data_IF_295171655065
#
_entry.id   IF_295171655065
#
_cell.length_a   1.000
_cell.length_b   1.000
_cell.length_c   1.000
_cell.angle_alpha   90.00
_cell.angle_beta   90.00
_cell.angle_gamma   90.00
#
_symmetry.space_group_name_H-M   'P 1'
#
loop_
_entity.id
_entity.type
_entity.pdbx_description
1 polymer ?
#
# COMPACT_ATOMS: atom_id res chain seq x y z
N UNK A 1 9.88 12.22 9.88
CA UNK A 1 11.32 12.19 9.75
C UNK A 1 12.39 11.19 9.86
N UNK A 2 12.40 10.14 10.05
CA UNK A 2 13.21 8.79 10.25
C UNK A 2 13.23 8.29 8.52
N UNK A 3 11.32 8.29 8.55
CA UNK A 3 10.97 7.49 7.34
C UNK A 3 11.19 8.44 6.49
N UNK A 4 10.88 9.54 6.36
CA UNK A 4 10.93 10.50 4.92
C UNK A 4 12.30 10.65 4.80
N UNK A 5 12.89 11.40 5.72
CA UNK A 5 14.52 11.95 5.36
C UNK A 5 15.10 10.66 4.88
N UNK A 6 14.97 9.12 4.90
CA UNK A 6 15.75 8.45 4.14
C UNK A 6 15.47 8.43 2.41
N UNK A 7 14.60 9.39 2.53
CA UNK A 7 13.63 9.33 0.96
C UNK A 7 13.78 10.96 0.29
N UNK A 8 14.01 11.72 1.41
CA UNK A 8 14.02 13.06 0.32
C UNK A 8 14.84 14.32 1.43
N UNK A 9 15.80 14.38 1.88
CA UNK A 9 16.93 15.36 2.33
C UNK A 9 17.84 15.85 1.54
N UNK A 10 18.47 17.20 1.70
CA UNK A 10 19.67 17.41 0.68
C UNK A 10 20.76 16.46 0.92
N UNK A 11 21.63 16.09 0.13
CA UNK A 11 23.40 15.97 0.30
C UNK A 11 23.75 17.48 1.64
N UNK A 12 24.22 16.61 2.44
CA UNK A 12 25.24 18.01 3.54
C UNK A 12 26.28 18.26 2.20
N UNK A 13 26.41 19.40 2.12
CA UNK A 13 27.75 20.52 1.72
C UNK A 13 28.89 19.92 3.10
N UNK A 14 30.01 19.86 2.54
CA UNK A 14 31.14 19.62 3.27
C UNK A 14 31.40 20.70 4.08
N UNK A 15 31.80 20.67 5.46
CA UNK A 15 31.99 21.64 6.83
C UNK A 15 33.51 20.67 7.10
N UNK A 16 34.54 21.77 7.15
CA UNK A 16 35.68 20.99 7.41
C UNK A 16 35.43 21.47 9.10
N UNK A 17 36.71 20.09 9.73
CA UNK A 17 37.23 20.64 10.76
C UNK A 17 36.69 20.43 12.29
N UNK A 18 36.36 19.28 12.97
CA UNK A 18 36.44 18.81 13.88
C UNK A 18 36.53 17.83 14.32
N UNK A 19 37.10 17.09 15.27
CA UNK A 19 36.84 15.22 15.59
C UNK A 19 35.71 14.50 15.86
N UNK A 20 34.82 14.45 15.26
CA UNK A 20 33.80 13.97 15.56
C UNK A 20 34.17 12.68 15.64
N UNK A 21 33.37 12.12 16.80
CA UNK A 21 32.96 10.69 17.58
C UNK A 21 32.18 9.82 15.95
N UNK A 22 32.64 9.15 15.89
CA UNK A 22 32.23 8.35 14.63
C UNK A 22 30.45 7.67 14.64
N UNK A 23 29.76 8.92 13.88
CA UNK A 23 28.47 8.73 14.03
C UNK A 23 28.50 7.66 13.31
N UNK A 24 27.26 7.19 13.87
CA UNK A 24 26.67 5.62 13.38
C UNK A 24 26.14 6.01 12.02
N UNK A 25 26.71 5.31 10.74
CA UNK A 25 26.47 5.56 9.76
C UNK A 25 24.74 5.68 9.64
N UNK A 26 24.37 6.97 8.95
CA UNK A 26 22.95 6.54 8.57
C UNK A 26 22.28 5.73 7.95
N UNK A 27 21.22 5.15 7.68
CA UNK A 27 21.10 4.26 6.92
C UNK A 27 20.55 4.57 5.40
N UNK A 28 21.22 3.69 4.74
CA UNK A 28 21.25 4.20 3.15
C UNK A 28 19.79 4.89 2.48
N UNK A 29 19.69 6.01 1.54
CA UNK A 29 18.58 6.54 1.42
C UNK A 29 17.89 5.58 -0.16
N UNK A 30 16.35 5.27 -0.05
CA UNK A 30 16.58 4.58 -0.36
C UNK A 30 14.89 4.92 -1.15
N UNK A 31 15.57 5.85 -2.89
CA UNK A 31 14.88 6.85 -3.65
C UNK A 31 13.86 6.05 -4.26
N UNK A 32 14.79 4.90 -4.86
CA UNK A 32 13.83 4.00 -5.71
C UNK A 32 12.72 3.03 -5.11
N UNK A 33 12.81 2.82 -4.21
CA UNK A 33 11.64 3.11 -3.33
C UNK A 33 10.54 3.37 -3.16
N UNK A 34 11.07 4.68 -3.07
CA UNK A 34 9.75 5.71 -2.90
C UNK A 34 9.43 5.78 -4.21
N UNK A 35 10.02 5.50 -5.30
CA UNK A 35 9.64 5.99 -6.63
C UNK A 35 8.70 5.31 -7.42
N UNK A 36 9.01 3.53 -7.02
CA UNK A 36 7.93 2.29 -6.83
C UNK A 36 6.80 2.53 -7.04
N UNK A 37 6.56 3.74 -5.51
CA UNK A 37 5.18 3.52 -4.87
C UNK A 37 4.26 4.01 -5.93
N UNK A 38 4.52 4.53 -6.72
CA UNK A 38 3.63 5.78 -7.60
C UNK A 38 2.84 4.20 -8.64
N UNK A 39 4.19 3.82 -9.60
CA UNK A 39 3.57 2.37 -10.07
C UNK A 39 2.66 1.24 -9.35
N UNK A 40 2.76 1.36 -8.46
CA UNK A 40 1.92 0.58 -7.25
C UNK A 40 0.71 0.84 -6.91
N UNK A 41 0.59 2.05 -6.31
CA UNK A 41 -0.56 2.96 -6.50
C UNK A 41 -1.41 3.17 -8.06
N UNK A 42 -1.10 2.97 -9.13
CA UNK A 42 -1.86 3.33 -10.00
C UNK A 42 -2.38 1.77 -10.96
N UNK A 43 -1.44 1.04 -10.51
CA UNK A 43 -2.55 -0.29 -10.47
C UNK A 43 -3.26 -0.12 -9.58
N UNK A 44 -3.74 0.15 -8.73
CA UNK A 44 -4.29 0.40 -7.73
C UNK A 44 -6.07 1.47 -8.65
N UNK A 45 -5.35 2.30 -9.05
CA UNK A 45 -6.46 3.29 -9.68
C UNK A 45 -6.48 2.01 -11.36
N UNK A 46 -5.81 1.84 -11.78
CA UNK A 46 -6.48 0.72 -12.89
C UNK A 46 -7.19 0.00 -12.51
N UNK A 47 -7.36 -0.95 -11.40
CA UNK A 47 -7.78 -1.70 -11.24
C UNK A 47 -9.42 -1.22 -10.86
N UNK A 48 -9.37 -0.36 -10.36
CA UNK A 48 -11.05 0.56 -10.03
C UNK A 48 -11.35 1.52 -11.20
N UNK A 49 -10.26 1.90 -12.04
CA UNK A 49 -10.98 2.37 -13.14
C UNK A 49 -11.73 1.27 -14.48
N UNK A 50 -11.34 0.15 -14.26
CA UNK A 50 -11.74 -0.64 -15.05
C UNK A 50 -13.05 -2.24 -14.53
N UNK A 51 -12.84 -1.53 -12.67
CA UNK A 51 -13.98 -2.14 -12.27
C UNK A 51 -15.83 -1.72 -12.97
N UNK A 52 -16.44 -3.25 -13.63
CA UNK A 52 -17.68 -3.15 -14.54
C UNK A 52 -18.75 -2.81 -13.56
N UNK A 53 -18.92 -1.48 -12.66
CA UNK A 53 -19.40 -1.75 -11.58
C UNK A 53 -20.29 -0.54 -11.90
N UNK A 54 -21.65 -0.34 -11.79
CA UNK A 54 -22.59 1.33 -12.10
C UNK A 54 -21.64 2.73 -11.55
N UNK A 55 -21.06 2.66 -10.23
CA UNK A 55 -20.18 3.72 -9.60
C UNK A 55 -18.88 4.21 -10.65
N UNK A 56 -18.53 3.37 -11.65
CA UNK A 56 -16.80 3.10 -11.91
C UNK A 56 -17.07 2.64 -13.68
N UNK A 57 -18.01 2.46 -14.42
CA UNK A 57 -18.24 1.27 -15.75
C UNK A 57 -18.36 3.10 -16.20
N UNK A 58 -17.24 3.47 -17.53
CA UNK A 58 -17.31 4.50 -18.49
C UNK A 58 -17.65 3.76 -19.64
N UNK A 59 -17.14 2.67 -20.09
CA UNK A 59 -17.13 2.10 -21.67
C UNK A 59 -18.33 1.78 -21.90
N UNK A 60 -19.01 2.13 -23.11
CA UNK A 60 -19.89 1.36 -23.60
C UNK A 60 -19.67 -0.23 -24.32
N UNK A 61 -18.72 -0.22 -25.05
CA UNK A 61 -18.47 -1.39 -25.58
C UNK A 61 -18.28 -2.47 -24.33
N UNK A 62 -19.05 -3.53 -24.32
CA UNK A 62 -19.00 -4.36 -23.03
C UNK A 62 -17.61 -5.77 -23.50
N UNK A 63 -17.29 -5.60 -24.41
CA UNK A 63 -16.38 -6.81 -24.74
C UNK A 63 -14.58 -5.41 -24.24
N UNK A 64 -14.82 -4.36 -24.53
CA UNK A 64 -12.93 -3.72 -23.97
C UNK A 64 -13.44 -3.89 -22.54
N UNK A 65 -14.24 -3.54 -21.90
CA UNK A 65 -14.96 -3.36 -20.63
C UNK A 65 -14.33 -4.27 -19.50
N UNK A 66 -15.03 -5.48 -20.30
CA UNK A 66 -15.16 -7.01 -19.70
C UNK A 66 -13.78 -7.43 -19.52
N UNK A 67 -12.94 -7.30 -20.57
CA UNK A 67 -11.25 -7.42 -21.11
C UNK A 67 -10.64 -6.92 -20.17
N UNK A 68 -10.69 -5.71 -20.21
CA UNK A 68 -10.25 -4.75 -19.26
C UNK A 68 -10.60 -4.83 -17.84
N UNK A 69 -11.30 -5.63 -17.17
CA UNK A 69 -11.55 -5.64 -15.83
C UNK A 69 -10.85 -7.39 -15.41
N UNK A 70 -10.91 -8.15 -16.72
CA UNK A 70 -10.58 -8.88 -16.02
C UNK A 70 -9.01 -8.73 -16.03
N UNK A 71 -7.92 -8.07 -17.32
CA UNK A 71 -6.51 -7.68 -17.18
C UNK A 71 -6.01 -6.49 -15.76
N UNK A 72 -6.62 -6.31 -15.82
CA UNK A 72 -6.62 -5.42 -14.11
C UNK A 72 -7.37 -5.97 -12.89
N UNK A 73 -8.47 -6.93 -13.04
CA UNK A 73 -8.96 -7.46 -11.73
C UNK A 73 -8.18 -7.44 -10.90
N UNK A 74 -6.51 -7.75 -10.66
CA UNK A 74 -6.09 -8.47 -9.95
C UNK A 74 -4.59 -7.32 -9.62
N UNK A 75 -4.58 -6.50 -10.26
CA UNK A 75 -3.67 -5.29 -10.31
C UNK A 75 -3.83 -4.65 -8.85
N UNK A 76 -5.59 -4.28 -8.36
CA UNK A 76 -5.65 -3.75 -7.02
C UNK A 76 -5.08 -4.39 -6.22
N UNK A 77 -5.16 -5.87 -5.66
CA UNK A 77 -4.44 -6.83 -5.19
C UNK A 77 -2.90 -7.02 -5.24
N UNK A 78 -2.14 -6.64 -6.15
CA UNK A 78 -0.79 -6.55 -6.62
C UNK A 78 -0.58 -5.44 -5.56
N UNK A 79 -1.10 -4.42 -5.61
CA UNK A 79 -0.90 -2.87 -5.40
C UNK A 79 -0.73 -3.10 -3.72
N UNK A 80 -1.80 -3.61 -3.07
CA UNK A 80 -2.01 -3.50 -1.81
C UNK A 80 -1.21 -4.38 -1.25
N UNK A 81 -0.61 -5.86 -1.87
CA UNK A 81 0.26 -6.65 -1.44
C UNK A 81 1.86 -6.01 -0.89
N UNK A 82 1.84 -4.92 -2.45
CA UNK A 82 3.20 -4.42 -2.36
C UNK A 82 3.34 -3.54 -1.19
N UNK A 83 2.20 -2.47 -1.13
CA UNK A 83 2.08 -1.56 0.00
C UNK A 83 2.45 -2.20 1.53
N UNK A 84 1.93 -3.09 1.64
CA UNK A 84 1.75 -4.24 2.95
C UNK A 84 3.15 -4.33 3.30
N UNK A 85 4.14 -5.37 2.50
CA UNK A 85 4.67 -5.65 1.86
C UNK A 85 6.27 -3.99 2.46
N UNK A 86 6.36 -3.12 1.42
CA UNK A 86 6.77 -2.59 1.30
C UNK A 86 6.51 -1.99 2.99
N UNK A 87 5.63 -1.20 3.37
CA UNK A 87 5.73 -1.13 5.17
C UNK A 87 6.04 -1.59 6.14
N UNK A 88 6.32 -2.89 5.80
CA UNK A 88 7.16 -3.79 7.02
C UNK A 88 8.77 -3.10 6.50
N UNK A 89 8.99 -3.30 5.40
CA UNK A 89 10.31 -3.00 4.70
C UNK A 89 11.23 -1.86 5.52
N UNK A 90 10.26 -0.65 4.95
CA UNK A 90 10.64 0.40 4.86
C UNK A 90 10.80 1.31 6.54
N UNK A 91 9.71 0.54 6.98
CA UNK A 91 9.70 1.39 8.99
C UNK A 91 10.65 0.33 9.45
N UNK A 92 10.90 -0.63 8.96
CA UNK A 92 12.59 -1.54 9.33
C UNK A 92 13.92 -1.34 9.57
N UNK A 93 14.08 -0.42 8.01
CA UNK A 93 14.77 0.04 7.21
C UNK A 93 15.39 1.90 8.06
N UNK A 94 14.13 2.12 8.56
CA UNK A 94 14.24 3.13 8.99
C UNK A 94 14.19 3.53 10.94
N UNK A 95 14.10 2.39 11.24
CA UNK A 95 13.90 2.06 12.79
C UNK A 95 15.30 2.67 13.07
N UNK A 96 15.42 3.28 13.88
CA UNK A 96 16.58 3.48 14.98
C UNK A 96 16.64 2.68 16.61
N UNK A 97 17.60 2.54 17.28
CA UNK A 97 18.03 1.74 18.18
C UNK A 97 16.98 3.09 19.44
N UNK A 98 17.08 4.12 19.15
CA UNK A 98 16.84 5.15 20.12
C UNK A 98 15.14 6.07 19.61
N UNK A 99 14.26 5.12 19.18
CA UNK A 99 13.41 5.27 18.69
C UNK A 99 12.30 4.77 20.06
N UNK A 100 11.77 5.44 20.58
CA UNK A 100 10.28 5.15 21.16
C UNK A 100 9.03 4.97 20.74
N UNK A 101 8.11 3.87 21.27
CA UNK A 101 7.37 3.44 20.78
C UNK A 101 6.26 4.12 20.67
N UNK A 102 6.25 5.34 21.64
CA UNK A 102 4.70 6.22 21.46
C UNK A 102 5.10 7.11 20.48
N UNK A 103 6.54 7.95 21.02
CA UNK A 103 7.20 8.77 19.06
C UNK A 103 6.54 8.00 18.14
N UNK A 104 7.05 6.55 18.13
CA UNK A 104 6.88 5.96 16.44
C UNK A 104 5.21 6.34 16.51
N UNK A 105 4.27 5.84 17.24
CA UNK A 105 2.97 5.53 16.88
C UNK A 105 2.42 7.00 16.64
N UNK A 106 2.73 8.25 17.23
CA UNK A 106 2.54 9.55 17.00
C UNK A 106 3.07 10.17 15.16
N UNK A 107 3.83 9.66 15.22
CA UNK A 107 4.72 9.99 13.50
C UNK A 107 3.58 9.49 12.77
N UNK A 108 3.26 8.36 12.61
CA UNK A 108 2.36 6.69 12.09
C UNK A 108 0.91 7.92 12.03
N UNK A 109 0.38 7.85 13.25
CA UNK A 109 -1.03 8.70 13.81
C UNK A 109 -1.25 9.87 12.81
N UNK A 110 -0.17 10.54 12.96
CA UNK A 110 -0.34 12.08 11.80
C UNK A 110 0.44 12.16 10.13
N UNK A 111 1.30 10.80 10.12
CA UNK A 111 0.79 10.67 8.95
C UNK A 111 -0.06 10.25 7.98
N UNK A 112 -1.13 8.91 8.30
CA UNK A 112 -2.06 8.45 7.99
C UNK A 112 -3.81 8.99 8.50
N UNK A 113 -3.58 9.42 9.47
CA UNK A 113 -5.19 9.62 10.20
C UNK A 113 -5.36 11.14 9.50
N UNK A 114 -5.15 12.19 10.01
CA UNK A 114 -5.59 13.48 8.72
C UNK A 114 -6.02 13.57 7.63
N UNK A 115 -5.13 13.47 6.89
CA UNK A 115 -5.21 12.67 5.48
C UNK A 115 -6.71 11.59 4.89
N UNK A 116 -6.46 10.91 5.74
CA UNK A 116 -7.85 9.69 5.60
C UNK A 116 -9.09 10.86 6.00
N UNK A 117 -8.86 11.06 7.01
CA UNK A 117 -10.04 11.69 7.64
C UNK A 117 -10.54 13.02 6.38
N UNK A 118 -10.09 13.70 5.36
CA UNK A 118 -10.09 14.59 4.38
C UNK A 118 -10.94 13.64 3.25
N UNK A 119 -10.17 13.14 2.95
CA UNK A 119 -10.60 11.39 1.99
C UNK A 119 -11.51 10.74 2.41
N UNK A 120 -11.96 10.36 3.60
CA UNK A 120 -13.46 9.96 4.46
C UNK A 120 -14.41 10.70 4.09
N UNK A 121 -14.01 12.22 4.67
CA UNK A 121 -14.98 13.43 4.30
C UNK A 121 -15.53 13.45 3.13
N UNK A 122 -14.51 14.05 2.36
CA UNK A 122 -14.97 14.12 0.45
C UNK A 122 -15.62 13.21 0.34
N UNK A 123 -15.41 11.92 0.51
CA UNK A 123 -16.09 10.06 -0.08
C UNK A 123 -17.81 10.37 0.36
N UNK A 124 -18.08 11.07 1.75
CA UNK A 124 -19.42 11.39 2.40
C UNK A 124 -20.00 12.21 1.94
N UNK A 125 -19.39 13.37 1.32
CA UNK A 125 -20.13 14.79 0.92
C UNK A 125 -20.38 14.21 -0.33
N UNK A 126 -19.70 13.41 -1.38
CA UNK A 126 -20.03 13.99 -2.68
C UNK A 126 -20.39 12.76 -3.10
N UNK A 127 -20.42 11.56 -2.69
CA UNK A 127 -21.15 10.03 -2.86
C UNK A 127 -21.85 9.73 -1.11
N UNK A 128 -20.88 9.01 -0.35
CA UNK A 128 -21.14 7.84 0.39
C UNK A 128 -22.21 8.59 1.47
N UNK A 129 -22.88 9.82 1.46
CA UNK A 129 -23.41 10.01 2.86
C UNK A 129 -24.55 9.84 2.20
N UNK A 130 -25.30 9.67 0.79
CA UNK A 130 -27.03 9.00 0.44
C UNK A 130 -26.52 7.53 1.03
N UNK A 131 -26.37 6.45 0.97
CA UNK A 131 -26.17 5.08 1.14
C UNK A 131 -25.50 4.48 2.40
N UNK A 132 -24.56 5.46 3.44
CA UNK A 132 -24.04 4.94 4.24
C UNK A 132 -24.38 5.35 5.79
N UNK A 133 -25.41 4.46 5.87
CA UNK A 133 -25.20 4.34 7.47
C UNK A 133 -24.80 5.18 8.61
N UNK A 134 -25.17 6.20 9.77
CA UNK A 134 -24.24 6.25 10.38
C UNK A 134 -23.33 5.47 11.09
N UNK A 135 -23.53 4.82 11.12
CA UNK A 135 -22.91 3.54 12.15
C UNK A 135 -22.00 2.71 11.33
N UNK A 136 -22.25 2.69 10.32
CA UNK A 136 -20.67 2.41 9.38
C UNK A 136 -19.99 3.15 8.93
N UNK A 137 -20.49 5.07 8.60
CA UNK A 137 -19.47 5.46 8.53
C UNK A 137 -18.23 6.15 9.80
N UNK A 138 -19.15 5.76 10.97
CA UNK A 138 -18.65 5.97 12.48
C UNK A 138 -17.53 4.60 12.61
N UNK A 139 -17.74 3.74 11.97
CA UNK A 139 -16.76 2.64 11.88
C UNK A 139 -15.68 2.78 10.89
N UNK A 140 -15.79 3.30 9.61
CA UNK A 140 -15.21 3.76 8.84
C UNK A 140 -13.99 4.75 9.53
N UNK A 141 -14.67 5.95 9.69
CA UNK A 141 -13.69 7.04 10.47
C UNK A 141 -13.25 6.74 11.35
N UNK A 142 -13.16 5.73 12.10
CA UNK A 142 -12.36 5.34 12.94
C UNK A 142 -11.14 3.76 12.79
N UNK A 143 -11.50 3.11 11.30
CA UNK A 143 -10.80 2.38 11.10
C UNK A 143 -11.72 0.94 11.57
N UNK A 144 -12.32 0.87 12.07
CA UNK A 144 -12.69 -0.35 12.77
C UNK A 144 -13.51 -1.41 11.80
N UNK A 145 -13.77 -0.94 10.39
CA UNK A 145 -15.08 -1.34 9.67
C UNK A 145 -14.08 -2.89 9.42
N UNK A 146 -12.92 -3.05 9.25
CA UNK A 146 -12.30 -4.30 9.14
C UNK A 146 -12.27 -5.28 9.71
N UNK A 147 -13.35 -5.21 10.58
CA UNK A 147 -12.98 -6.29 12.15
C UNK A 147 -14.53 -6.65 11.55
N UNK A 148 -15.21 -6.59 10.62
CA UNK A 148 -16.51 -7.41 11.11
C UNK A 148 -16.95 -7.70 9.20
N UNK A 149 -16.88 -9.22 9.36
CA UNK A 149 -17.34 -9.69 8.33
C UNK A 149 -18.28 -9.36 6.70
N UNK A 150 -18.02 -8.33 6.68
CA UNK A 150 -19.05 -7.28 5.61
C UNK A 150 -18.78 -6.40 4.92
N UNK A 151 -19.31 -7.22 3.44
CA UNK A 151 -18.21 -6.41 2.48
C UNK A 151 -19.09 -4.55 2.25
N UNK A 152 -20.06 -4.80 2.30
CA UNK A 152 -21.16 -3.01 2.51
C UNK A 152 -20.63 -2.35 3.58
N UNK A 153 -19.80 -2.78 4.75
CA UNK A 153 -19.07 -2.13 6.11
C UNK A 153 -17.82 -2.02 5.71
N UNK A 154 -17.22 -3.19 5.27
CA UNK A 154 -15.80 -2.64 4.48
C UNK A 154 -15.30 -1.90 3.45
N UNK A 155 -16.16 -1.67 2.64
CA UNK A 155 -16.60 -0.64 1.25
C UNK A 155 -17.27 0.19 0.89
N UNK A 156 -17.70 0.58 1.84
CA UNK A 156 -19.21 1.73 1.91
C UNK A 156 -18.55 3.24 1.60
N UNK A 157 -17.65 3.33 2.48
CA UNK A 157 -17.75 4.68 2.42
C UNK A 157 -16.52 5.36 1.42
N UNK A 158 -15.31 4.69 1.42
CA UNK A 158 -13.91 5.33 0.03
C UNK A 158 -13.67 3.64 0.17
N UNK A 159 -14.09 2.78 -0.77
CA UNK A 159 -13.03 1.33 -1.50
C UNK A 159 -12.34 0.98 -0.78
N UNK A 160 -11.19 1.70 -1.02
CA UNK A 160 -9.78 1.57 -1.15
C UNK A 160 -9.48 1.36 0.14
N UNK A 161 -10.49 2.88 1.08
CA UNK A 161 -9.69 2.82 2.82
C UNK A 161 -9.29 1.72 3.73
N UNK A 162 -10.19 0.54 3.58
CA UNK A 162 -9.90 -1.15 4.29
C UNK A 162 -8.80 -1.27 4.19
N UNK A 163 -8.07 -1.01 4.06
CA UNK A 163 -6.24 -1.39 3.77
C UNK A 163 -5.49 -0.05 4.68
N UNK A 164 -6.09 1.03 4.94
CA UNK A 164 -5.27 1.70 5.57
C UNK A 164 -5.86 1.36 6.92
N UNK A 165 -6.92 1.00 7.07
CA UNK A 165 -6.85 0.33 8.55
C UNK A 165 -6.48 -0.61 9.28
N UNK A 166 -6.43 -1.59 8.59
CA UNK A 166 -5.19 -2.84 8.51
C UNK A 166 -3.90 -2.45 8.92
N UNK A 167 -3.06 -1.42 7.91
CA UNK A 167 -1.74 -0.67 7.82
C UNK A 167 -2.21 0.36 9.34
N UNK A 168 -3.16 0.61 10.40
CA UNK A 168 -3.04 1.06 11.54
C UNK A 168 -3.06 0.17 12.45
N UNK A 169 -3.26 -1.16 11.74
CA UNK A 169 -2.98 -2.28 13.12
C UNK A 169 -1.70 -3.03 12.78
N UNK A 170 -1.20 -2.97 11.67
CA UNK A 170 0.66 -3.12 11.69
C UNK A 170 1.21 -2.15 12.15
N UNK A 171 0.86 -0.68 12.36
CA UNK A 171 1.93 0.09 13.14
C UNK A 171 1.51 0.50 14.29
N UNK A 172 0.20 -0.09 15.09
CA UNK A 172 0.35 -0.68 16.64
C UNK A 172 1.22 -2.03 16.81
N UNK A 173 1.39 -2.63 16.04
CA UNK A 173 2.10 -4.13 16.48
C UNK A 173 3.40 -4.22 16.04
N UNK A 174 3.69 -2.45 15.27
CA UNK A 174 5.13 -3.07 14.50
C UNK A 174 6.44 -2.85 15.63
N UNK A 175 6.33 -2.39 16.50
CA UNK A 175 7.34 -2.36 17.67
C UNK A 175 7.57 -3.44 18.49
N UNK A 176 6.45 -4.35 18.89
CA UNK A 176 6.71 -5.57 19.12
C UNK A 176 7.18 -6.47 18.16
N UNK A 177 6.51 -6.54 16.94
CA UNK A 177 6.87 -7.36 15.95
C UNK A 177 8.85 -6.80 15.81
N UNK A 178 8.85 -6.11 15.25
CA UNK A 178 10.53 -5.45 15.16
C UNK A 178 11.14 -6.02 16.50
N UNK A 179 10.70 -5.65 17.90
CA UNK A 179 11.33 -6.26 18.37
C UNK A 179 11.75 -7.47 18.80
N UNK A 180 10.72 -9.13 18.74
CA UNK A 180 10.97 -9.96 18.22
C UNK A 180 11.69 -10.48 16.82
N UNK A 181 11.77 -9.89 16.21
CA UNK A 181 12.30 -10.21 14.45
C UNK A 181 13.55 -9.96 15.15
N UNK A 182 13.77 -8.85 15.53
CA UNK A 182 15.70 -8.15 15.57
C UNK A 182 16.14 -9.92 16.95
N UNK A 183 15.33 -10.68 17.62
CA UNK A 183 16.13 -11.77 18.19
C UNK A 183 16.28 -12.42 17.30
N UNK A 184 15.98 -12.71 15.64
CA UNK A 184 16.47 -13.95 15.11
C UNK A 184 17.79 -13.96 14.73
N UNK A 185 18.29 -15.19 14.89
CA UNK A 185 19.53 -14.99 14.29
C UNK A 185 19.48 -14.82 13.04
N UNK A 186 20.78 -13.89 12.53
CA UNK A 186 20.71 -13.34 10.87
C UNK A 186 20.99 -14.74 10.16
N UNK A 187 21.47 -15.51 10.29
CA UNK A 187 21.39 -17.22 9.51
C UNK A 187 19.88 -17.87 10.03
N UNK A 188 19.33 -17.48 10.61
CA UNK A 188 17.96 -18.20 10.63
C UNK A 188 16.46 -17.58 9.77
N UNK A 189 17.05 -16.14 9.39
CA UNK A 189 16.20 -15.23 8.54
C UNK A 189 14.92 -15.99 7.26
N UNK A 190 15.95 -16.61 6.42
CA UNK A 190 15.55 -17.79 5.79
C UNK A 190 14.32 -18.13 6.00
N UNK A 191 14.13 -18.96 6.76
CA UNK A 191 13.50 -20.06 7.50
C UNK A 191 11.97 -19.39 7.68
N UNK A 192 12.48 -18.33 8.61
CA UNK A 192 10.96 -17.36 8.52
C UNK A 192 10.49 -16.67 7.82
N UNK A 193 11.58 -16.30 6.61
CA UNK A 193 10.95 -16.00 5.23
C UNK A 193 10.03 -16.83 4.60
N UNK A 194 10.69 -18.24 4.44
CA UNK A 194 9.54 -19.49 3.93
C UNK A 194 8.28 -19.72 5.17
N UNK A 195 8.30 -19.37 6.06
CA UNK A 195 7.43 -19.57 7.00
C UNK A 195 6.25 -18.48 6.39
N UNK A 196 6.89 -17.36 6.37
CA UNK A 196 5.86 -16.31 6.73
C UNK A 196 5.32 -15.94 5.21
N UNK A 197 6.02 -16.49 4.09
CA UNK A 197 5.45 -16.98 2.31
C UNK A 197 3.76 -18.07 2.63
N UNK A 198 4.70 -18.88 3.63
CA UNK A 198 4.35 -20.11 3.57
C UNK A 198 2.87 -19.96 4.19
N UNK A 199 2.90 -18.96 5.42
CA UNK A 199 1.44 -18.60 5.78
C UNK A 199 0.64 -17.74 4.79
N UNK A 200 1.17 -17.26 4.20
CA UNK A 200 -0.01 -15.86 3.25
C UNK A 200 -0.18 -16.80 2.03
N UNK A 201 0.51 -18.00 1.52
CA UNK A 201 -0.05 -19.11 0.53
C UNK A 201 -0.87 -20.23 0.98
N UNK A 202 -0.82 -20.01 2.44
CA UNK A 202 -1.63 -21.04 3.20
C UNK A 202 -3.00 -20.23 3.45
N UNK A 203 -3.10 -18.78 3.38
CA UNK A 203 -4.33 -18.17 3.58
C UNK A 203 -5.41 -18.30 2.70
N UNK A 204 -5.50 -18.55 1.23
CA UNK A 204 -6.84 -18.68 0.53
C UNK A 204 -7.02 -20.15 0.62
N UNK A 205 -6.25 -20.99 0.70
CA UNK A 205 -6.25 -22.61 1.01
C UNK A 205 -7.21 -22.34 2.66
N UNK A 206 -7.09 -22.04 3.82
CA UNK A 206 -7.98 -22.09 4.88
C UNK A 206 -9.15 -21.20 4.74
N UNK A 207 -8.98 -20.22 3.65
CA UNK A 207 -10.45 -19.61 3.68
C UNK A 207 -11.79 -20.06 3.15
N UNK A 208 -11.23 -21.15 1.79
CA UNK A 208 -11.91 -21.95 1.04
C UNK A 208 -12.12 -23.33 1.90
N UNK A 209 -11.40 -23.82 2.80
CA UNK A 209 -11.90 -24.97 3.90
C UNK A 209 -12.50 -24.87 5.06
N UNK A 210 -11.89 -23.10 5.47
CA UNK A 210 -13.01 -23.48 6.69
C UNK A 210 -14.25 -22.27 6.76
N UNK A 211 -14.50 -21.69 5.83
CA UNK A 211 -15.45 -20.72 5.79
C UNK A 211 -16.63 -20.82 4.75
N UNK A 212 -18.18 -20.54 5.09
CA UNK A 212 -18.97 -21.21 4.09
C UNK A 212 -19.04 -20.58 2.81
N UNK A 213 -19.68 -21.31 1.81
CA UNK A 213 -19.47 -20.78 0.54
C UNK A 213 -20.43 -19.49 0.13
N UNK A 214 -21.73 -19.55 0.99
CA UNK A 214 -22.81 -18.18 1.36
C UNK A 214 -22.68 -17.07 2.55
N UNK A 215 -22.64 -16.00 2.30
CA UNK A 215 -23.50 -15.16 1.42
C UNK A 215 -22.12 -14.89 0.17
N UNK A 216 -22.62 -15.08 -1.41
CA UNK A 216 -22.01 -14.96 -2.02
C UNK A 216 -21.14 -13.12 -2.20
N UNK A 217 -20.16 -13.02 -2.82
CA UNK A 217 -19.73 -11.13 -2.16
C UNK A 217 -20.29 -10.79 -3.49
N UNK A 218 -20.86 -9.25 -2.78
CA UNK A 218 -21.15 -8.68 -4.35
C UNK A 218 -20.78 -8.01 -5.75
N UNK A 219 -19.38 -8.56 -5.47
CA UNK A 219 -18.10 -8.42 -6.48
C UNK A 219 -18.54 -9.42 -7.81
N UNK A 220 -19.26 -10.44 -7.81
CA UNK A 220 -19.41 -11.26 -9.48
C UNK A 220 -18.10 -12.40 -8.99
N UNK A 221 -17.09 -12.73 -8.26
CA UNK A 221 -16.86 -13.44 -8.05
C UNK A 221 -17.21 -14.79 -7.16
N UNK A 222 -16.59 -15.64 -7.40
CA UNK A 222 -17.02 -17.47 -7.14
C UNK A 222 -16.46 -17.29 -5.59
N UNK A 223 -16.88 -16.99 -4.84
CA UNK A 223 -16.50 -17.05 -3.46
C UNK A 223 -17.74 -16.47 -2.35
N UNK A 224 -17.60 -16.31 -1.03
CA UNK A 224 -17.98 -15.83 -0.10
C UNK A 224 -18.01 -14.80 0.60
N UNK A 225 -18.85 -13.88 1.30
CA UNK A 225 -18.02 -12.71 1.94
C UNK A 225 -17.34 -13.20 3.19
N UNK A 226 -17.70 -13.92 3.51
CA UNK A 226 -16.64 -14.85 4.59
C UNK A 226 -15.26 -14.84 4.20
N UNK A 227 -15.27 -15.72 3.32
CA UNK A 227 -13.90 -16.36 2.71
C UNK A 227 -12.97 -15.24 2.00
N UNK A 228 -13.73 -14.16 1.58
CA UNK A 228 -12.95 -12.72 0.76
C UNK A 228 -12.75 -11.94 2.42
N UNK A 229 -13.61 -12.18 3.23
CA UNK A 229 -12.91 -10.97 4.29
C UNK A 229 -11.63 -11.90 4.98
N UNK A 230 -11.63 -12.80 5.66
CA UNK A 230 -10.79 -13.68 6.16
C UNK A 230 -9.58 -13.33 5.21
N UNK A 231 -9.46 -14.02 4.41
CA UNK A 231 -8.18 -14.08 3.23
C UNK A 231 -7.85 -12.44 2.96
N UNK A 232 -8.86 -11.84 2.72
CA UNK A 232 -8.23 -10.06 1.84
C UNK A 232 -8.62 -9.27 2.89
N UNK A 233 -9.18 -8.80 4.12
CA UNK A 233 -9.24 -7.97 5.42
C UNK A 233 -8.57 -7.86 6.35
N UNK A 234 -9.14 -9.09 7.24
CA UNK A 234 -8.80 -9.44 7.98
C UNK A 234 -7.37 -8.94 8.78
N UNK A 235 -7.16 -7.96 9.29
CA UNK A 235 -5.69 -7.39 9.70
C UNK A 235 -4.55 -8.56 10.44
N UNK A 236 -5.47 -9.88 10.94
CA UNK A 236 -3.93 -10.37 11.80
C UNK A 236 -3.45 -11.56 10.55
N UNK A 237 -4.46 -11.70 10.15
CA UNK A 237 -3.87 -12.33 8.49
C UNK A 237 -3.25 -11.96 7.13
N UNK A 238 -3.77 -10.21 7.19
CA UNK A 238 -2.72 -9.34 6.48
C UNK A 238 -1.24 -9.83 7.01
N UNK A 239 -1.07 -9.21 8.60
CA UNK A 239 0.20 -9.41 9.43
C UNK A 239 1.42 -10.02 8.62
N UNK A 240 1.09 -10.51 7.88
CA UNK A 240 1.89 -12.04 7.37
C UNK A 240 2.45 -11.20 6.63
N UNK A 241 1.84 -10.39 5.27
CA UNK A 241 2.63 -9.56 4.42
C UNK A 241 3.33 -8.36 4.72
N UNK A 242 3.00 -7.82 5.61
CA UNK A 242 3.63 -7.09 6.83
C UNK A 242 4.94 -7.59 7.32
N UNK A 243 5.09 -8.41 8.28
CA UNK A 243 5.92 -9.24 8.52
C UNK A 243 6.92 -9.99 7.77
N UNK A 244 6.60 -10.42 6.93
CA UNK A 244 7.93 -10.61 5.76
C UNK A 244 8.11 -8.99 5.43
N UNK A 245 7.72 -8.25 5.46
CA UNK A 245 8.70 -6.26 4.75
C UNK A 245 9.73 -6.24 5.80
N UNK A 246 9.15 -6.87 7.18
CA UNK A 246 10.13 -6.38 8.33
C UNK A 246 11.43 -7.68 8.33
N UNK A 247 10.75 -8.76 8.26
CA UNK A 247 11.82 -10.14 8.08
C UNK A 247 12.98 -10.20 6.75
N UNK A 248 12.56 -9.50 5.36
CA UNK A 248 13.49 -8.83 4.52
C UNK A 248 14.11 -8.04 4.58
N UNK A 249 13.80 -6.88 5.33
CA UNK A 249 14.42 -5.73 5.48
C UNK A 249 15.70 -6.39 6.44
N UNK A 250 15.49 -6.84 6.79
CA UNK A 250 16.20 -7.10 8.41
C UNK A 250 17.65 -8.46 7.61
N UNK A 251 16.97 -8.98 6.45
CA UNK A 251 18.13 -10.19 5.93
C UNK A 251 18.71 -8.94 4.67
N UNK A 252 18.52 -8.39 4.76
CA UNK A 252 18.97 -7.15 3.46
C UNK A 252 20.06 -6.23 4.34
N UNK A 253 19.31 -6.08 5.64
CA UNK A 253 20.56 -5.40 6.30
C UNK A 253 21.60 -5.84 6.73
N UNK A 254 21.17 -7.50 7.03
CA UNK A 254 22.48 -8.37 7.37
C UNK A 254 23.48 -9.16 6.45
N UNK A 255 23.20 -8.59 5.25
CA UNK A 255 24.05 -8.90 4.19
C UNK A 255 23.46 -10.44 4.20
N UNK A 256 22.08 -11.23 4.29
CA UNK A 256 22.21 -12.03 4.26
C UNK A 256 21.00 -12.93 3.12
N UNK A 257 20.81 -11.43 2.15
CA UNK A 257 19.55 -11.83 1.02
C UNK A 257 20.39 -12.29 -0.42
N UNK A 258 20.11 -12.70 -0.82
CA UNK A 258 20.35 -13.24 -2.46
C UNK A 258 19.76 -12.12 -3.01
N UNK A 259 20.39 -11.30 -3.65
CA UNK A 259 19.94 -10.70 -4.69
C UNK A 259 19.65 -10.81 -6.04
N UNK A 260 18.35 -10.93 -6.58
CA UNK A 260 19.06 -11.68 -8.35
C UNK A 260 18.08 -10.59 -8.91
N UNK A 261 18.37 -9.19 -8.82
CA UNK A 261 18.30 -8.05 -9.46
C UNK A 261 16.53 -7.47 -9.89
N UNK A 262 16.42 -6.39 -10.15
CA UNK A 262 15.61 -5.97 -10.54
C UNK A 262 14.61 -6.73 -11.68
N UNK A 263 15.32 -6.55 -12.85
CA UNK A 263 14.93 -7.60 -14.10
C UNK A 263 14.12 -8.64 -13.72
N UNK A 264 15.18 -9.69 -13.35
CA UNK A 264 14.64 -11.09 -13.02
C UNK A 264 13.51 -11.07 -11.80
N UNK A 265 13.60 -9.87 -10.75
CA UNK A 265 12.36 -9.60 -9.99
C UNK A 265 11.46 -9.10 -10.87
N UNK A 266 11.36 -8.41 -11.50
CA UNK A 266 10.23 -7.59 -12.34
C UNK A 266 9.42 -8.69 -13.04
N UNK A 267 10.33 -9.56 -14.00
CA UNK A 267 10.29 -10.87 -14.72
C UNK A 267 8.99 -11.82 -13.95
N UNK A 268 9.69 -12.04 -13.26
CA UNK A 268 8.84 -13.04 -12.04
C UNK A 268 7.79 -12.51 -11.50
N UNK A 269 7.60 -11.09 -11.06
CA UNK A 269 6.26 -10.50 -10.84
C UNK A 269 5.29 -10.15 -12.12
N UNK A 270 5.95 -10.16 -13.02
CA UNK A 270 4.97 -10.40 -14.45
C UNK A 270 4.53 -11.47 -14.89
N UNK A 271 5.24 -12.70 -14.29
CA UNK A 271 4.79 -14.07 -14.50
C UNK A 271 4.17 -14.76 -13.12
N UNK A 272 4.53 -14.10 -12.43
CA UNK A 272 3.14 -14.36 -11.05
C UNK A 272 1.95 -13.36 -11.04
N UNK A 273 2.14 -12.26 -12.16
CA UNK A 273 0.68 -11.61 -12.65
C UNK A 273 0.04 -12.43 -13.45
N UNK A 274 0.61 -12.99 -14.39
CA UNK A 274 0.06 -13.66 -15.65
C UNK A 274 -0.73 -15.17 -14.83
N UNK A 275 0.38 -15.75 -13.97
CA UNK A 275 -0.74 -17.25 -13.26
C UNK A 275 -1.95 -16.95 -12.35
N UNK A 276 -2.31 -15.48 -12.44
CA UNK A 276 -3.37 -15.07 -11.59
C UNK A 276 -4.52 -15.39 -12.19
N UNK A 277 -4.40 -16.03 -13.85
CA UNK A 277 -5.70 -15.69 -14.47
C UNK A 277 -6.05 -17.55 -14.66
N UNK A 278 -4.91 -18.07 -13.80
CA UNK A 278 -4.81 -19.74 -13.99
C UNK A 278 -5.32 -20.52 -12.86
N UNK A 279 -5.47 -19.38 -11.29
CA UNK A 279 -5.92 -20.02 -10.31
C UNK A 279 -7.01 -19.04 -9.91
N UNK A 280 -7.33 -19.65 -8.57
CA UNK A 280 -8.60 -19.32 -8.22
C UNK A 280 -8.73 -17.42 -7.62
N UNK A 281 -9.08 -17.18 -7.34
CA UNK A 281 -9.34 -15.48 -7.00
C UNK A 281 -8.55 -15.00 -5.91
N UNK A 282 -8.16 -15.62 -4.71
CA UNK A 282 -8.01 -15.77 -3.34
C UNK A 282 -6.67 -15.96 -3.59
N UNK A 283 -5.84 -17.07 -4.44
CA UNK A 283 -4.48 -17.10 -4.65
C UNK A 283 -4.28 -16.28 -5.61
N UNK A 284 -4.74 -15.76 -6.71
CA UNK A 284 -4.08 -14.82 -7.34
C UNK A 284 -3.89 -13.63 -6.47
N UNK A 285 -4.91 -13.19 -5.65
CA UNK A 285 -4.74 -11.84 -4.75
C UNK A 285 -3.92 -12.07 -3.83
N UNK A 286 -3.39 -13.10 -3.14
CA UNK A 286 -2.65 -13.20 -1.92
C UNK A 286 -1.35 -14.18 -2.61
N UNK A 287 -1.50 -14.93 -3.39
CA UNK A 287 -0.15 -15.83 -3.29
C UNK A 287 0.94 -15.91 -4.15
N UNK A 288 0.10 -15.63 -5.67
CA UNK A 288 1.08 -15.72 -6.66
C UNK A 288 1.96 -14.88 -6.71
N UNK A 289 1.91 -13.52 -6.45
CA UNK A 289 2.51 -12.36 -6.69
C UNK A 289 3.53 -12.32 -5.22
N UNK A 290 3.48 -12.62 -4.05
CA UNK A 290 4.06 -12.21 -3.04
C UNK A 290 5.31 -12.69 -2.59
N UNK A 291 5.97 -13.51 -3.32
CA UNK A 291 7.23 -13.99 -3.62
C UNK A 291 8.39 -12.79 -4.78
N UNK A 292 7.43 -12.57 -5.54
CA UNK A 292 8.21 -11.99 -6.36
C UNK A 292 7.79 -9.91 -5.98
N UNK A 293 7.19 -9.80 -5.18
CA UNK A 293 7.01 -8.30 -4.83
C UNK A 293 8.08 -8.32 -3.37
N UNK A 294 8.44 -9.15 -3.04
CA UNK A 294 9.64 -9.65 -1.82
C UNK A 294 10.93 -9.15 -2.74
N UNK A 295 10.76 -9.97 -4.08
CA UNK A 295 12.34 -10.17 -4.73
C UNK A 295 12.45 -8.58 -5.11
N UNK A 296 11.16 -8.03 -5.80
CA UNK A 296 11.42 -6.47 -6.37
C UNK A 296 11.64 -5.42 -5.04
N UNK A 297 10.98 -5.36 -4.03
CA UNK A 297 11.34 -4.73 -3.09
C UNK A 297 12.75 -5.14 -2.55
N UNK A 298 13.59 -5.97 -2.48
CA UNK A 298 14.88 -6.02 -2.13
C UNK A 298 15.60 -6.37 -2.79
N UNK A 299 15.25 -5.94 -3.98
CA UNK A 299 16.49 -5.88 -5.25
C UNK A 299 16.71 -4.20 -5.49
N UNK A 300 15.13 -3.62 -5.75
CA UNK A 300 15.32 -2.05 -5.53
C UNK A 300 16.50 -1.72 -4.65
N UNK A 301 15.71 -2.02 -3.24
CA UNK A 301 16.60 -1.53 -1.89
C UNK A 301 18.14 -1.85 -2.04
N UNK A 302 18.57 -3.16 -2.69
CA UNK A 302 19.59 -3.37 -2.97
C UNK A 302 20.47 -2.28 -4.35
N UNK A 303 19.74 -1.86 -5.00
CA UNK A 303 20.37 -1.32 -6.43
C UNK A 303 20.41 0.32 -5.71
N UNK A 304 19.57 0.80 -4.91
CA UNK A 304 19.97 2.07 -3.93
C UNK A 304 20.81 1.91 -3.07
N UNK A 305 21.54 1.06 -2.34
CA UNK A 305 22.25 0.72 -1.94
C UNK A 305 23.73 0.68 -2.15
N UNK A 306 23.86 0.12 -3.27
CA UNK A 306 24.52 -0.03 -4.41
C UNK A 306 25.02 1.18 -5.47
N UNK A 307 24.50 2.22 -5.15
CA UNK A 307 24.45 3.31 -5.78
C UNK A 307 24.30 3.00 -7.18
N UNK A 308 23.61 1.77 -7.75
CA UNK A 308 23.18 1.53 -9.14
C UNK A 308 22.32 2.73 -9.66
N UNK A 309 22.36 2.96 -10.96
CA UNK A 309 20.95 3.02 -11.78
C UNK A 309 20.03 2.73 -11.79
N UNK A 310 18.40 3.04 -11.43
CA UNK A 310 17.59 2.47 -12.10
C UNK A 310 16.72 3.43 -12.12
N UNK A 311 14.88 3.27 -13.12
CA UNK A 311 14.36 4.80 -13.47
C UNK A 311 13.65 5.84 -12.52
N UNK A 312 13.37 4.40 -11.43
CA UNK A 312 12.64 5.26 -10.36
C UNK A 312 12.97 5.65 -9.49
N UNK A 313 14.78 6.35 -9.68
CA UNK A 313 15.43 6.96 -8.20
C UNK A 313 15.83 8.48 -8.85
N UNK A 314 14.89 8.81 -10.42
CA UNK A 314 14.71 10.15 -10.77
C UNK A 314 14.00 11.15 -9.89
N UNK A 315 14.19 12.78 -10.29
CA UNK A 315 12.92 13.31 -9.37
C UNK A 315 11.76 13.35 -9.25
N UNK A 316 10.96 13.18 -10.97
CA UNK A 316 9.85 12.85 -11.01
C UNK A 316 9.37 11.62 -10.43
N UNK A 317 9.83 10.83 -10.54
CA UNK A 317 9.38 9.37 -9.83
C UNK A 317 9.75 9.50 -8.24
N UNK A 318 10.40 9.90 -7.74
CA UNK A 318 10.31 10.22 -6.03
C UNK A 318 9.37 11.22 -5.56
N UNK A 319 9.03 12.02 -6.54
CA UNK A 319 8.07 13.32 -6.34
C UNK A 319 6.52 12.33 -6.57
N UNK A 320 6.10 11.61 -7.42
CA UNK A 320 4.96 11.31 -7.40
C UNK A 320 4.87 10.00 -6.78
N UNK A 321 6.29 9.21 -5.98
CA UNK A 321 6.03 8.14 -4.83
C UNK A 321 5.69 9.40 -3.45
N UNK A 322 6.35 10.09 -3.24
CA UNK A 322 5.75 11.06 -2.06
C UNK A 322 4.34 11.25 -2.04
N UNK A 323 3.43 11.33 -3.45
CA UNK A 323 2.12 12.23 -3.18
C UNK A 323 1.35 10.87 -3.65
N UNK A 324 2.35 9.61 -3.71
CA UNK A 324 1.20 8.30 -3.84
C UNK A 324 0.17 7.93 -3.35
N UNK A 325 0.94 8.24 -1.30
CA UNK A 325 -0.42 8.08 -0.85
C UNK A 325 -1.67 9.36 -0.68
N UNK A 326 -1.72 9.94 -1.08
CA UNK A 326 -2.84 11.05 -1.23
C UNK A 326 -3.08 10.17 -2.57
N UNK A 327 -2.43 9.84 -3.54
CA UNK A 327 -3.12 9.33 -4.71
C UNK A 327 -3.95 8.40 -4.49
N UNK A 328 -3.70 7.32 -3.57
CA UNK A 328 -4.71 6.25 -3.30
C UNK A 328 -5.25 6.49 -2.59
N UNK A 329 -5.87 7.29 -1.75
CA UNK A 329 -6.59 8.21 -1.44
C UNK A 329 -7.93 8.50 -1.92
N UNK A 330 -7.02 9.16 -3.15
CA UNK A 330 -8.39 10.03 -3.66
C UNK A 330 -8.72 9.41 -4.90
N UNK A 331 -8.25 8.37 -5.79
CA UNK A 331 -8.44 7.76 -6.42
C UNK A 331 -9.82 7.26 -6.48
N UNK A 332 -10.11 6.66 -5.86
CA UNK A 332 -11.96 6.14 -5.75
C UNK A 332 -12.57 7.40 -5.85
N UNK A 333 -12.48 8.28 -5.08
CA UNK A 333 -13.78 9.51 -4.69
C UNK A 333 -13.38 9.95 -6.14
N UNK A 334 -12.72 10.35 -6.54
CA UNK A 334 -12.07 11.11 -8.46
C UNK A 334 -13.16 10.41 -9.35
N UNK A 335 -12.62 9.12 -9.24
CA UNK A 335 -13.16 8.17 -10.06
C UNK A 335 -14.83 7.99 -10.09
N UNK A 336 -15.33 7.38 -8.94
CA UNK A 336 -17.10 7.73 -8.57
C UNK A 336 -17.18 9.16 -8.54
N UNK A 337 -17.09 10.12 -8.09
CA UNK A 337 -17.50 11.45 -8.58
C UNK A 337 -17.54 11.85 -9.77
N UNK A 338 -16.44 11.30 -10.64
CA UNK A 338 -16.80 11.71 -12.31
C UNK A 338 -17.96 11.19 -12.93
N UNK A 339 -17.90 9.72 -12.14
CA UNK A 339 -18.93 9.26 -13.06
C UNK A 339 -20.65 9.58 -12.22
N UNK A 340 -20.51 9.86 -10.99
CA UNK A 340 -21.59 10.95 -10.66
C UNK A 340 -22.36 11.62 -11.09
N UNK A 341 -21.13 12.39 -11.61
CA UNK A 341 -21.83 13.70 -12.44
C UNK A 341 -21.75 13.40 -14.02
N UNK A 342 -21.33 12.48 -14.64
CA UNK A 342 -21.50 12.22 -15.63
C UNK A 342 -23.23 11.21 -15.71
N UNK A 343 -24.03 11.00 -15.04
CA UNK A 343 -24.68 10.20 -14.45
C UNK A 343 -24.65 8.63 -14.80
N UNK A 344 -25.47 7.45 -14.34
CA UNK A 344 -24.68 6.11 -15.04
C UNK A 344 -25.59 5.46 -15.82
N UNK A 345 -26.70 6.61 -16.28
CA UNK A 345 -27.09 6.15 -17.83
C UNK A 345 -26.52 6.12 -19.28
N UNK A 346 -25.79 6.61 -19.33
CA UNK A 346 -24.51 7.07 -20.63
C UNK A 346 -23.54 6.40 -20.50
N UNK A 347 -23.12 6.19 -21.40
CA UNK A 347 -21.65 5.22 -21.86
C UNK A 347 -21.36 5.61 -23.07
N UNK A 348 -19.78 5.94 -22.30
CA UNK A 348 -18.82 6.29 -23.41
C UNK A 348 -18.05 5.53 -24.65
N UNK A 349 -17.52 6.64 -25.83
CA UNK A 349 -16.71 5.05 -26.65
C UNK A 349 -15.43 5.07 -25.69
N UNK A 350 -14.77 3.69 -26.67
CA UNK A 350 -13.40 3.72 -26.01
C UNK A 350 -12.77 4.70 -25.96
N UNK A 351 -12.38 5.37 -26.80
CA UNK A 351 -11.52 6.65 -26.96
C UNK A 351 -12.06 8.15 -26.24
N UNK A 352 -13.55 8.01 -25.76
CA UNK A 352 -13.85 8.89 -24.70
C UNK A 352 -13.40 8.72 -23.17
N UNK A 353 -13.75 7.57 -23.28
CA UNK A 353 -13.66 6.74 -22.22
C UNK A 353 -11.86 6.88 -21.59
N UNK A 354 -11.04 6.31 -22.24
CA UNK A 354 -9.94 6.53 -21.76
C UNK A 354 -9.74 7.56 -21.65
N UNK A 355 -10.03 8.72 -22.50
CA UNK A 355 -9.55 10.12 -22.90
C UNK A 355 -9.85 10.85 -20.93
N UNK A 356 -11.13 10.37 -20.83
CA UNK A 356 -11.79 10.74 -19.20
C UNK A 356 -11.11 9.82 -18.30
N UNK A 357 -10.72 9.02 -18.16
CA UNK A 357 -9.95 7.37 -17.45
C UNK A 357 -8.40 8.96 -17.16
N UNK A 358 -7.58 9.19 -18.17
CA UNK A 358 -6.81 10.08 -18.05
C UNK A 358 -6.61 11.03 -17.32
N UNK A 359 -7.91 12.08 -18.13
CA UNK A 359 -7.93 13.13 -17.37
C UNK A 359 -8.38 12.91 -16.21
N UNK A 360 -8.97 11.72 -15.30
CA UNK A 360 -9.36 11.79 -14.02
C UNK A 360 -7.82 11.49 -13.03
N UNK A 361 -6.95 10.43 -13.47
CA UNK A 361 -5.37 10.39 -13.28
C UNK A 361 -5.10 11.61 -12.99
N UNK A 362 -4.89 12.68 -13.96
CA UNK A 362 -4.08 13.84 -13.87
C UNK A 362 -4.78 14.67 -12.57
N UNK A 363 -6.40 14.69 -12.64
CA UNK A 363 -6.83 15.15 -11.62
C UNK A 363 -6.32 14.98 -10.67
N UNK A 364 -6.28 13.63 -10.28
CA UNK A 364 -6.69 13.10 -9.08
C UNK A 364 -4.82 13.32 -8.69
N UNK A 365 -3.58 13.31 -9.67
CA UNK A 365 -2.48 13.58 -9.06
C UNK A 365 -2.36 15.12 -8.69
N UNK A 366 -3.11 16.11 -9.31
CA UNK A 366 -2.61 17.35 -8.86
C UNK A 366 -3.58 17.38 -7.63
N UNK A 367 -4.78 16.82 -7.67
CA UNK A 367 -5.25 16.75 -5.67
C UNK A 367 -4.49 16.16 -5.18
N UNK A 368 -3.99 15.24 -5.33
CA UNK A 368 -3.45 14.55 -4.32
C UNK A 368 -1.59 15.28 -4.02
N UNK A 369 -0.98 16.26 -5.05
CA UNK A 369 -0.20 17.05 -5.05
C UNK A 369 -0.40 18.41 -3.81
N UNK A 370 -1.92 18.74 -3.95
CA UNK A 370 -2.64 20.14 -2.92
C UNK A 370 -2.63 19.12 -1.76
N UNK A 371 -3.31 18.27 -1.73
CA UNK A 371 -3.45 17.81 -0.09
C UNK A 371 -2.30 17.00 0.75
N UNK A 372 -0.95 16.63 -0.09
CA UNK A 372 0.57 16.36 0.68
C UNK A 372 0.95 17.92 1.23
N UNK A 373 0.90 19.00 -0.24
CA UNK A 373 1.48 20.03 0.54
C UNK A 373 1.30 20.82 1.85
N UNK A 374 -0.33 20.87 1.53
CA UNK A 374 -1.43 21.21 2.62
C UNK A 374 -1.60 21.18 3.62
N UNK A 375 -2.00 19.69 4.08
CA UNK A 375 -2.11 18.70 4.85
C UNK A 375 -0.59 17.61 5.51
N UNK A 376 -0.82 16.88 4.43
CA UNK A 376 0.46 15.83 5.03
C UNK A 376 1.91 16.84 5.66
N UNK A 377 2.47 17.12 4.63
CA UNK A 377 3.65 17.39 4.82
C UNK A 377 3.76 18.76 5.62
N UNK A 378 3.24 19.64 6.09
CA UNK A 378 3.02 20.37 7.47
C UNK A 378 3.12 19.96 8.79
N UNK A 379 2.19 18.60 8.77
CA UNK A 379 1.27 18.21 10.05
C UNK A 379 2.59 17.31 10.35
N UNK A 380 3.21 16.59 9.50
CA UNK A 380 4.21 15.84 9.21
C UNK A 380 5.66 16.47 9.91
N UNK A 381 6.14 17.84 9.27
CA UNK A 381 7.14 18.63 10.26
C UNK A 381 6.80 19.17 11.56
N UNK A 382 5.66 19.38 11.70
CA UNK A 382 5.05 20.17 12.77
C UNK A 382 5.63 18.84 14.15
N UNK A 383 4.66 17.75 13.60
CA UNK A 383 4.83 16.71 14.46
C UNK A 383 5.89 15.81 14.80
N UNK A 384 6.17 15.25 13.80
CA UNK A 384 7.37 14.33 13.78
C UNK A 384 9.10 14.65 13.97
N UNK A 385 9.12 16.05 14.60
CA UNK A 385 10.26 16.56 16.16
C UNK A 385 9.39 15.73 17.10
N UNK A 386 11.15 14.95 17.43
CA UNK A 386 10.90 14.93 18.60
C UNK A 386 11.45 15.59 19.92
N UNK A 387 10.42 16.28 20.48
CA UNK A 387 10.99 16.97 21.70
C UNK A 387 12.36 16.80 22.32
N UNK A 388 13.18 17.66 21.58
CA UNK A 388 14.77 17.46 22.45
C UNK A 388 13.86 17.57 24.02
N UNK A 389 14.26 16.52 25.14
CA UNK A 389 14.42 16.85 26.17
C UNK A 389 15.31 18.05 26.37
N UNK A 390 14.41 19.22 26.82
CA UNK A 390 15.33 20.31 27.60
C UNK A 390 15.86 19.82 28.86
N UNK A 391 17.17 19.05 28.60
CA UNK A 391 18.16 18.55 30.23
C UNK A 391 17.42 19.25 30.89
N UNK A 392 17.29 19.56 31.88
CA UNK A 392 17.53 20.34 33.02
C UNK A 392 18.65 19.68 33.57
#
# INVERSE_FOLDING_TARGET
MATDQVLTGPAPAGESGAAAEPRRPRPARLPSLTGLRFPAALAVFAHHAFLPIPPLRLLADDRTEYRLADWFGQSGGLGVAFFFVLSGFVLTWSARDSDTTTAFWRRRFVKIYPIYVVAWALAMLLFAGSYTSTRVAVANLFMVQVWVPSYFTNFSVDSPSWSLAVEAVFYLCFPLLLHVFRRIDPRRLKYWIAGAIAAVVATPALAYALFPKTPPVPSGQVLSVSQYWFAYVLPPVRMADFALGILVALAVRHGRWRNIGMVWSSLLLAGGYWLTFHVPYLYGQRATMILPIVLLIAATATADIEGRFTLFRNRAMVRLGEISFAFYLLHYTALSTLRKTLGTQHMYSSTAGFAMLFGTAAVTVLLSWVLYSTVEAPLMRRFSRSRRSKAG
#
